data_IF_151156374572
#
_entry.id   IF_151156374572
#
_cell.length_a   1.000
_cell.length_b   1.000
_cell.length_c   1.000
_cell.angle_alpha   90.00
_cell.angle_beta   90.00
_cell.angle_gamma   90.00
#
_symmetry.space_group_name_H-M   'P 1'
#
loop_
_entity.id
_entity.type
_entity.pdbx_description
1 polymer ?
#
# COMPACT_ATOMS: atom_id res chain seq x y z
N UNK A 1 32.70 -1.53 14.69
CA UNK A 1 31.85 -1.38 13.16
C UNK A 1 30.85 -2.95 14.42
N UNK A 2 29.59 -2.71 14.51
CA UNK A 2 28.61 -3.79 15.20
C UNK A 2 28.67 -4.75 14.31
N UNK A 3 28.85 -5.72 14.79
CA UNK A 3 28.43 -7.37 13.50
C UNK A 3 27.20 -7.58 13.38
N UNK A 4 26.42 -7.53 13.95
CA UNK A 4 24.65 -7.24 13.74
C UNK A 4 24.11 -6.47 11.72
N UNK A 5 24.97 -5.61 12.83
CA UNK A 5 24.46 -4.50 11.54
C UNK A 5 25.06 -4.75 9.72
N UNK A 6 26.53 -5.43 9.89
CA UNK A 6 26.91 -5.81 9.08
C UNK A 6 26.72 -6.66 8.07
N UNK A 7 25.81 -8.04 8.82
CA UNK A 7 25.40 -8.69 8.47
C UNK A 7 23.90 -8.52 8.00
N UNK A 8 22.93 -8.22 8.58
CA UNK A 8 21.84 -7.16 7.89
C UNK A 8 22.36 -6.37 6.43
N UNK A 9 23.72 -5.50 6.45
CA UNK A 9 24.25 -5.21 5.19
C UNK A 9 24.09 -5.83 4.19
N UNK A 10 24.89 -6.99 4.36
CA UNK A 10 25.27 -7.96 3.21
C UNK A 10 23.88 -8.89 2.80
N UNK A 11 23.29 -9.46 3.89
CA UNK A 11 21.87 -9.76 3.07
C UNK A 11 20.66 -9.03 2.61
N UNK A 12 20.87 -7.56 2.79
CA UNK A 12 20.06 -6.41 1.95
C UNK A 12 20.82 -6.47 0.23
N UNK A 13 22.23 -6.37 0.53
CA UNK A 13 23.23 -6.35 -0.80
C UNK A 13 22.75 -7.89 -1.85
N UNK A 14 22.71 -8.68 -0.81
CA UNK A 14 22.36 -9.98 -1.81
C UNK A 14 20.84 -10.29 -2.05
N UNK A 15 20.02 -9.85 -1.29
CA UNK A 15 18.17 -9.72 -1.66
C UNK A 15 18.59 -8.80 -3.46
N UNK A 16 19.32 -7.39 -3.34
CA UNK A 16 19.39 -6.96 -4.48
C UNK A 16 20.35 -7.21 -5.49
N UNK A 17 21.68 -8.21 -5.40
CA UNK A 17 21.93 -8.84 -6.28
C UNK A 17 20.57 -10.00 -7.23
N UNK A 18 20.13 -10.57 -6.56
CA UNK A 18 19.00 -11.39 -7.01
C UNK A 18 17.67 -10.77 -7.63
N UNK A 19 17.54 -9.47 -7.95
CA UNK A 19 16.82 -9.04 -8.07
C UNK A 19 15.28 -8.88 -7.41
N UNK A 20 15.30 -9.29 -6.46
CA UNK A 20 13.99 -9.97 -5.43
C UNK A 20 14.09 -8.44 -4.20
N UNK A 21 14.98 -7.37 -4.26
CA UNK A 21 14.55 -6.24 -3.54
C UNK A 21 13.20 -5.52 -4.08
N UNK A 22 12.75 -5.53 -2.59
CA UNK A 22 11.12 -4.75 -3.35
C UNK A 22 11.68 -2.75 -3.12
N UNK A 23 11.02 -2.04 -3.80
CA UNK A 23 11.13 -0.71 -3.75
C UNK A 23 9.30 -0.58 -3.95
N UNK A 24 9.00 0.00 -3.01
CA UNK A 24 7.23 -0.15 -2.23
C UNK A 24 7.29 1.73 -3.28
N UNK A 25 5.84 1.76 -4.10
CA UNK A 25 5.43 3.00 -4.91
C UNK A 25 4.45 3.12 -4.03
N UNK A 26 4.51 4.41 -3.19
CA UNK A 26 3.26 4.87 -2.57
C UNK A 26 2.14 5.52 -3.43
N UNK A 27 0.54 5.07 -3.10
CA UNK A 27 -0.09 5.43 -3.61
C UNK A 27 -1.37 5.36 -2.89
N UNK A 28 -2.01 6.79 -3.03
CA UNK A 28 -3.19 7.52 -2.26
C UNK A 28 -4.52 6.95 -3.03
N UNK A 29 -5.65 5.76 -3.04
CA UNK A 29 -6.70 5.66 -3.86
C UNK A 29 -7.58 6.80 -3.24
N UNK A 30 -8.05 6.99 -4.56
CA UNK A 30 -9.21 8.24 -5.18
C UNK A 30 -10.33 7.33 -4.79
N UNK A 31 -11.39 7.32 -3.90
CA UNK A 31 -12.35 6.66 -3.60
C UNK A 31 -13.33 6.85 -4.61
N UNK A 32 -13.30 8.00 -4.61
CA UNK A 32 -14.85 8.65 -5.46
C UNK A 32 -14.18 8.57 -7.37
N UNK A 33 -13.11 7.97 -7.57
CA UNK A 33 -12.64 7.89 -8.76
C UNK A 33 -11.98 6.28 -8.78
N UNK A 34 -12.11 5.89 -7.51
CA UNK A 34 -11.54 4.16 -7.76
C UNK A 34 -12.00 3.10 -9.40
N UNK A 35 -10.65 2.74 -10.10
CA UNK A 35 -9.23 2.82 -9.09
C UNK A 35 -8.47 3.80 -9.72
N UNK A 36 -8.45 4.93 -9.81
CA UNK A 36 -7.77 5.89 -9.60
C UNK A 36 -6.54 6.04 -8.42
N UNK A 37 -5.50 6.27 -8.48
CA UNK A 37 -4.66 6.34 -6.96
C UNK A 37 -3.74 7.49 -7.64
N UNK A 38 -3.76 8.66 -6.65
CA UNK A 38 -2.61 9.60 -6.17
C UNK A 38 -1.41 9.37 -6.49
N UNK A 39 -0.17 9.57 -7.11
CA UNK A 39 0.98 9.50 -6.51
C UNK A 39 1.87 10.70 -5.24
N UNK A 40 2.67 10.81 -4.92
CA UNK A 40 3.56 11.80 -3.58
C UNK A 40 3.75 13.10 -4.99
N UNK A 41 4.22 12.82 -6.23
CA UNK A 41 4.09 13.95 -7.04
C UNK A 41 3.20 14.62 -7.52
N UNK A 42 1.60 14.31 -7.30
CA UNK A 42 0.27 14.64 -7.23
C UNK A 42 0.09 13.87 -8.93
N UNK A 43 0.52 13.09 -9.54
CA UNK A 43 0.52 12.63 -10.81
C UNK A 43 -0.70 11.17 -10.84
N UNK A 44 -1.44 11.19 -11.17
CA UNK A 44 -2.37 10.04 -11.18
C UNK A 44 -2.30 8.84 -12.01
N UNK A 45 -2.58 7.56 -11.75
CA UNK A 45 -2.55 6.31 -12.36
C UNK A 45 -4.01 5.43 -12.47
N UNK A 46 -3.84 4.44 -13.08
CA UNK A 46 -4.53 3.79 -12.93
C UNK A 46 -4.38 2.45 -13.11
N UNK A 47 -5.03 1.55 -11.44
CA UNK A 47 -4.12 0.94 -11.20
C UNK A 47 -5.05 -0.39 -11.49
N UNK A 48 -3.84 -1.40 -12.15
CA UNK A 48 -4.52 -2.62 -12.53
C UNK A 48 -4.55 -4.00 -11.44
N UNK A 49 -3.65 -3.84 -10.16
CA UNK A 49 -3.08 -4.80 -9.37
C UNK A 49 -3.76 -4.40 -8.25
N UNK A 50 -4.95 -3.93 -8.21
CA UNK A 50 -5.55 -3.66 -6.61
C UNK A 50 -6.47 -5.37 -6.89
N UNK A 51 -6.01 -5.91 -5.37
CA UNK A 51 -7.18 -6.90 -4.73
C UNK A 51 -8.59 -6.16 -4.74
N UNK A 52 -8.94 -5.37 -4.52
CA UNK A 52 -10.33 -4.45 -4.55
C UNK A 52 -11.61 -5.21 -5.37
N UNK A 53 -11.41 -6.04 -5.61
CA UNK A 53 -11.70 -6.56 -7.57
C UNK A 53 -13.38 -6.23 -7.57
N UNK A 54 -13.78 -5.68 -6.41
CA UNK A 54 -15.36 -5.09 -6.69
C UNK A 54 -15.39 -4.37 -6.46
N UNK A 55 -14.55 -3.21 -6.28
CA UNK A 55 -14.46 -1.89 -5.31
C UNK A 55 -15.38 -1.63 -3.83
N UNK A 56 -15.62 -2.69 -3.53
CA UNK A 56 -15.86 -2.55 -1.54
C UNK A 56 -15.22 -1.99 -1.17
N UNK A 57 -14.34 -1.49 -1.17
CA UNK A 57 -13.36 -0.94 -0.08
C UNK A 57 -13.87 0.53 -0.68
N UNK A 58 -14.55 1.04 -1.57
CA UNK A 58 -15.50 1.99 -1.48
C UNK A 58 -16.76 2.50 -1.73
N UNK A 59 -17.10 0.77 -1.23
CA UNK A 59 -18.69 1.14 -1.16
C UNK A 59 -19.62 1.69 0.22
N UNK A 60 -20.40 2.85 -0.15
CA UNK A 60 -21.05 3.53 0.90
C UNK A 60 -21.24 2.32 2.26
N UNK A 61 -21.97 1.63 1.75
CA UNK A 61 -22.84 0.97 3.12
C UNK A 61 -21.32 -0.07 3.99
N UNK A 62 -19.84 -0.93 3.13
CA UNK A 62 -19.20 -1.05 3.83
C UNK A 62 -18.50 -0.24 4.66
N UNK A 63 -18.44 1.45 4.22
CA UNK A 63 -17.75 1.99 4.95
C UNK A 63 -18.47 3.14 6.15
N UNK A 64 -19.92 2.66 5.96
CA UNK A 64 -20.77 3.18 7.34
C UNK A 64 -20.51 1.71 8.62
N UNK A 65 -20.76 1.17 7.56
CA UNK A 65 -20.73 0.15 9.02
C UNK A 65 -19.49 -0.01 9.78
N UNK A 66 -18.68 0.05 9.03
CA UNK A 66 -16.80 0.31 9.63
C UNK A 66 -16.66 1.48 10.88
N UNK A 67 -17.77 2.67 10.07
CA UNK A 67 -17.35 3.91 11.09
C UNK A 67 -18.74 3.93 12.18
N UNK A 68 -19.46 3.30 11.96
CA UNK A 68 -20.24 2.92 13.46
C UNK A 68 -19.92 2.32 13.94
N UNK A 69 -19.27 1.06 13.83
CA UNK A 69 -17.99 -0.12 14.63
C UNK A 69 -16.90 0.32 15.48
N UNK A 70 -16.44 1.34 14.64
CA UNK A 70 -15.23 2.30 15.41
C UNK A 70 -15.94 3.01 16.34
N UNK A 71 -17.61 4.12 16.19
CA UNK A 71 -18.13 4.80 16.91
C UNK A 71 -17.87 4.19 18.20
N UNK A 72 -18.60 3.06 18.17
CA UNK A 72 -19.42 2.15 19.17
C UNK A 72 -18.40 1.32 20.19
N UNK A 73 -17.55 1.34 19.36
CA UNK A 73 -16.19 0.09 20.32
C UNK A 73 -14.74 0.85 20.56
N UNK A 74 -14.70 2.32 19.89
CA UNK A 74 -13.41 3.12 20.04
C UNK A 74 -12.29 2.04 19.15
#
# INVERSE_FOLDING_TARGET
MHSFRDHCRRSLEDIRRQGRYRSFTALEKQAARFPLYRRPDGSEVLVWSSNDYLGMGTNPVVIEAAREAARAMG
#
